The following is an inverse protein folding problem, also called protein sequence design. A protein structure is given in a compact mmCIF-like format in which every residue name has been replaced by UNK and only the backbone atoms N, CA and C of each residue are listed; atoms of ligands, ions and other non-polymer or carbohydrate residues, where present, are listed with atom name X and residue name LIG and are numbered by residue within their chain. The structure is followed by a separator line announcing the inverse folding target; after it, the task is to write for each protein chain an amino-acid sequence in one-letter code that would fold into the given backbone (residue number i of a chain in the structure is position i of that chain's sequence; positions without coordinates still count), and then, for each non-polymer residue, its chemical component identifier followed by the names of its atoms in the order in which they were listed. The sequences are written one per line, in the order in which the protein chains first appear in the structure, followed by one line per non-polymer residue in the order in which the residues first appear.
data_IF_836830018428
#
_entry.id   IF_836830018428
#
_cell.length_a   1.000
_cell.length_b   1.000
_cell.length_c   1.000
_cell.angle_alpha   90.00
_cell.angle_beta   90.00
_cell.angle_gamma   90.00
#
_symmetry.space_group_name_H-M   'P 1'
#
loop_
_entity.id
_entity.type
_entity.pdbx_description
1 polymer ?
#
# COMPACT_ATOMS: atom_id res chain seq x y z
N UNK A 1 -18.41 -11.60 -21.35
CA UNK A 1 -17.56 -12.37 -22.96
C UNK A 1 -16.58 -13.58 -22.85
N UNK A 2 -15.52 -13.46 -22.46
CA UNK A 2 -14.78 -14.44 -22.15
C UNK A 2 -15.10 -15.65 -21.34
N UNK A 3 -15.99 -16.02 -20.51
CA UNK A 3 -16.46 -16.75 -19.93
C UNK A 3 -17.20 -17.93 -20.78
N UNK A 4 -17.90 -16.88 -21.53
CA UNK A 4 -18.45 -17.90 -22.52
C UNK A 4 -17.93 -17.82 -24.24
N UNK A 5 -16.49 -18.01 -24.07
CA UNK A 5 -15.80 -17.96 -25.53
C UNK A 5 -16.17 -19.52 -25.75
N UNK A 6 -16.37 -19.90 -27.37
CA UNK A 6 -15.63 -20.90 -27.51
C UNK A 6 -14.25 -21.48 -27.36
N UNK A 7 -14.16 -22.83 -27.59
CA UNK A 7 -12.86 -23.83 -27.35
C UNK A 7 -11.34 -23.32 -28.05
N UNK A 8 -12.07 -22.48 -29.04
CA UNK A 8 -11.05 -21.99 -30.42
C UNK A 8 -10.29 -20.99 -29.79
N UNK A 9 -10.93 -19.83 -29.29
CA UNK A 9 -10.88 -18.53 -28.78
C UNK A 9 -9.86 -18.37 -27.51
N UNK A 10 -10.41 -19.54 -26.57
CA UNK A 10 -9.49 -19.60 -25.60
C UNK A 10 -8.08 -20.17 -25.69
N UNK A 11 -8.53 -20.98 -26.38
CA UNK A 11 -6.71 -21.65 -27.28
C UNK A 11 -5.89 -20.80 -27.78
N UNK A 12 -6.57 -19.84 -28.80
CA UNK A 12 -6.03 -18.60 -29.21
C UNK A 12 -5.69 -17.61 -28.31
N UNK A 13 -6.02 -17.29 -27.14
CA UNK A 13 -5.87 -16.57 -26.31
C UNK A 13 -4.97 -16.73 -25.20
N UNK A 14 -4.74 -18.07 -25.09
CA UNK A 14 -3.88 -18.94 -24.49
C UNK A 14 -2.31 -19.20 -25.28
N UNK A 15 -2.21 -19.23 -26.34
CA UNK A 15 -1.29 -18.85 -27.41
C UNK A 15 -0.58 -17.59 -27.36
N UNK A 16 -1.96 -16.40 -27.66
CA UNK A 16 -1.58 -15.44 -27.61
C UNK A 16 -0.83 -14.99 -26.08
N UNK A 17 -1.23 -15.42 -24.59
CA UNK A 17 -0.58 -15.20 -23.53
C UNK A 17 0.81 -15.74 -23.08
N UNK A 18 0.70 -16.81 -23.60
CA UNK A 18 2.29 -17.85 -23.98
C UNK A 18 2.89 -17.14 -24.43
N UNK A 19 2.87 -16.52 -25.96
CA UNK A 19 3.95 -15.80 -26.49
C UNK A 19 4.30 -14.45 -26.22
N UNK A 20 3.44 -13.82 -25.14
CA UNK A 20 3.65 -12.45 -24.46
C UNK A 20 4.56 -12.33 -23.16
N UNK A 21 4.43 -14.08 -22.30
CA UNK A 21 5.33 -14.38 -21.46
C UNK A 21 6.21 -14.63 -21.49
N UNK A 22 6.58 -15.55 -22.78
CA UNK A 22 7.96 -15.43 -23.44
C UNK A 22 9.07 -14.94 -24.04
N UNK A 23 8.28 -13.89 -24.84
CA UNK A 23 8.89 -12.57 -25.52
C UNK A 23 9.06 -11.81 -24.23
N UNK A 24 8.33 -11.87 -23.22
CA UNK A 24 9.14 -10.28 -21.81
C UNK A 24 8.36 -9.23 -22.33
N UNK A 25 7.82 -9.28 -23.89
CA UNK A 25 7.14 -8.02 -23.75
C UNK A 25 5.35 -7.86 -23.63
N UNK A 26 5.31 -6.88 -23.45
CA UNK A 26 3.70 -6.56 -23.39
C UNK A 26 3.10 -5.66 -24.08
N UNK A 27 2.04 -6.20 -25.13
CA UNK A 27 1.49 -5.46 -26.23
C UNK A 27 1.25 -4.04 -25.88
N UNK A 28 1.65 -3.19 -27.20
CA UNK A 28 1.52 -1.67 -26.90
C UNK A 28 -0.32 -1.38 -26.91
N UNK A 29 -0.64 -1.89 -27.56
CA UNK A 29 -2.45 -1.86 -27.35
C UNK A 29 -3.09 -2.14 -26.18
N UNK A 30 -2.25 -3.17 -25.25
CA UNK A 30 -2.57 -3.46 -23.86
C UNK A 30 -1.88 -2.42 -22.82
N UNK A 31 -0.98 -1.54 -23.01
CA UNK A 31 0.19 -0.44 -22.85
C UNK A 31 -0.29 0.94 -22.82
N UNK A 32 -2.01 1.05 -23.06
CA UNK A 32 -2.66 2.26 -23.66
C UNK A 32 -3.90 2.32 -22.82
N UNK A 33 -3.51 3.57 -21.67
CA UNK A 33 -4.62 3.19 -20.85
C UNK A 33 -5.75 4.50 -20.51
N UNK A 34 -7.19 4.35 -20.66
CA UNK A 34 -8.41 5.84 -20.87
C UNK A 34 -8.34 6.12 -19.07
N UNK A 35 -8.16 7.58 -18.36
CA UNK A 35 -8.01 7.89 -17.26
C UNK A 35 -9.28 8.53 -17.39
N UNK A 36 -10.15 8.12 -16.13
CA UNK A 36 -11.56 8.98 -15.94
C UNK A 36 -11.36 9.72 -14.74
N UNK A 37 -11.65 10.86 -14.84
CA UNK A 37 -11.54 11.60 -13.31
C UNK A 37 -12.35 11.56 -12.88
N UNK A 38 -12.41 10.87 -11.25
CA UNK A 38 -13.81 10.88 -10.63
C UNK A 38 -13.69 11.61 -9.61
N UNK A 39 -14.45 12.88 -9.23
CA UNK A 39 -14.48 13.83 -7.76
C UNK A 39 -14.41 12.73 -6.63
N UNK A 40 -13.56 12.81 -6.01
CA UNK A 40 -13.54 12.51 -4.55
C UNK A 40 -14.61 13.16 -3.23
N UNK A 41 -13.58 14.45 -3.31
CA UNK A 41 -14.39 15.26 -2.14
C UNK A 41 -13.86 16.75 -2.32
N UNK A 42 -14.67 17.75 -1.76
CA UNK A 42 -13.40 19.41 -1.58
C UNK A 42 -14.08 19.84 -3.25
N UNK A 43 -13.20 20.92 -3.29
CA UNK A 43 -13.23 21.96 -4.63
C UNK A 43 -12.97 21.30 -5.87
N UNK A 44 -14.40 21.09 -6.91
CA UNK A 44 -14.12 20.45 -8.21
C UNK A 44 -13.35 21.85 -9.00
N UNK A 45 -12.89 22.29 -8.74
CA UNK A 45 -11.55 23.19 -9.59
C UNK A 45 -10.22 22.64 -9.17
N UNK A 46 -10.22 22.44 -8.36
CA UNK A 46 -8.53 21.37 -7.92
C UNK A 46 -8.91 19.99 -8.38
N UNK A 47 -7.46 19.95 -9.32
CA UNK A 47 -7.16 18.59 -9.74
C UNK A 47 -6.90 17.64 -8.67
N UNK A 48 -6.57 17.73 -7.63
CA UNK A 48 -5.94 16.43 -6.35
C UNK A 48 -6.95 16.20 -5.64
N UNK A 49 -8.38 17.00 -5.93
CA UNK A 49 -9.75 16.37 -5.43
C UNK A 49 -10.24 15.21 -6.59
N UNK A 50 -9.72 14.57 -7.54
CA UNK A 50 -9.91 13.98 -8.39
C UNK A 50 -9.05 12.59 -8.31
N UNK A 51 -9.69 11.49 -8.49
CA UNK A 51 -9.00 10.22 -8.47
C UNK A 51 -9.28 9.33 -9.78
N UNK A 52 -8.30 9.15 -10.86
CA UNK A 52 -8.22 9.28 -12.33
C UNK A 52 -8.08 7.19 -11.95
N UNK A 53 -9.30 7.24 -12.26
CA UNK A 53 -9.58 5.28 -12.56
C UNK A 53 -8.48 5.51 -14.14
N UNK A 54 -7.86 4.49 -14.19
CA UNK A 54 -7.24 4.29 -16.06
C UNK A 54 -8.13 2.92 -15.86
N UNK A 55 -9.20 2.99 -17.27
CA UNK A 55 -9.40 1.63 -17.88
C UNK A 55 -8.55 1.22 -18.99
N UNK A 56 -7.78 -0.09 -18.59
CA UNK A 56 -7.21 -0.80 -19.89
C UNK A 56 -7.55 -1.56 -20.80
N UNK A 57 -6.93 -2.65 -21.55
CA UNK A 57 -7.61 -3.12 -22.34
C UNK A 57 -7.97 -4.38 -21.34
N UNK A 58 -9.42 -5.33 -22.17
CA UNK A 58 -9.99 -6.41 -21.27
C UNK A 58 -8.85 -7.44 -21.53
N UNK A 59 -8.48 -8.13 -22.60
CA UNK A 59 -7.16 -9.19 -22.66
C UNK A 59 -5.89 -8.93 -21.71
N UNK A 60 -5.52 -7.54 -21.49
CA UNK A 60 -4.21 -7.14 -20.65
C UNK A 60 -4.92 -7.24 -19.22
N UNK A 61 -5.79 -6.93 -18.62
CA UNK A 61 -6.12 -7.21 -17.33
C UNK A 61 -7.05 -8.77 -17.00
N UNK A 62 -7.05 -9.75 -17.88
CA UNK A 62 -6.95 -10.92 -17.92
C UNK A 62 -5.74 -11.70 -17.83
N UNK A 63 -5.02 -11.13 -18.84
CA UNK A 63 -3.45 -11.65 -18.52
C UNK A 63 -2.79 -11.46 -17.11
N UNK A 64 -2.87 -10.11 -16.76
CA UNK A 64 -2.67 -9.36 -15.62
C UNK A 64 -2.90 -10.52 -14.68
N UNK A 65 -4.41 -10.58 -14.36
CA UNK A 65 -5.10 -11.34 -13.53
C UNK A 65 -3.97 -12.38 -13.22
N UNK A 66 -3.84 -13.46 -14.26
CA UNK A 66 -3.31 -14.95 -14.40
C UNK A 66 -1.55 -14.54 -13.87
N UNK A 67 -1.14 -13.84 -14.29
CA UNK A 67 0.07 -13.31 -13.93
C UNK A 67 0.06 -12.90 -12.65
N UNK A 68 -0.74 -12.02 -11.66
CA UNK A 68 -1.32 -12.06 -9.77
C UNK A 68 -0.92 -12.83 -10.00
N UNK A 69 -1.53 -14.04 -10.35
CA UNK A 69 -2.08 -15.40 -9.41
C UNK A 69 -0.48 -16.17 -8.83
N UNK A 70 -0.24 -16.00 -10.38
CA UNK A 70 1.54 -16.74 -10.39
C UNK A 70 2.69 -16.07 -9.47
N UNK A 71 2.62 -14.73 -9.37
CA UNK A 71 3.15 -13.83 -8.27
C UNK A 71 3.23 -13.75 -7.04
N UNK A 72 1.84 -13.90 -6.74
CA UNK A 72 1.59 -13.83 -5.65
C UNK A 72 1.38 -15.32 -4.97
N UNK A 73 1.56 -16.24 -5.55
CA UNK A 73 1.58 -17.92 -5.03
C UNK A 73 3.96 -17.78 -4.98
N UNK A 74 4.54 -17.49 -5.71
CA UNK A 74 5.71 -17.13 -5.48
C UNK A 74 5.76 -16.82 -4.16
N UNK A 75 5.31 -15.39 -3.80
CA UNK A 75 5.57 -14.04 -2.64
C UNK A 75 5.41 -14.99 -1.64
N UNK A 76 4.14 -15.80 -1.67
CA UNK A 76 3.88 -16.94 -0.37
C UNK A 76 4.69 -17.76 -0.18
N UNK A 77 5.26 -18.80 -1.40
CA UNK A 77 6.39 -19.83 -1.00
C UNK A 77 7.58 -19.04 -0.75
N UNK A 78 7.97 -18.23 -1.66
CA UNK A 78 9.55 -17.74 -0.89
C UNK A 78 9.35 -16.66 0.34
N UNK A 79 8.19 -16.73 1.65
CA UNK A 79 7.93 -15.68 2.26
C UNK A 79 7.98 -14.47 2.51
N UNK A 80 8.50 -13.58 1.36
CA UNK A 80 8.92 -11.98 0.67
C UNK A 80 8.03 -10.72 1.54
N UNK A 81 6.97 -11.04 1.69
CA UNK A 81 5.91 -10.06 2.47
C UNK A 81 6.00 -10.45 3.94
N UNK A 82 5.74 -9.50 4.36
CA UNK A 82 6.04 -9.26 6.01
C UNK A 82 4.51 -9.38 6.49
N UNK A 83 4.52 -10.18 7.54
CA UNK A 83 3.21 -10.50 8.40
C UNK A 83 2.26 -9.14 8.78
N UNK A 84 2.80 -8.61 8.90
CA UNK A 84 1.74 -7.44 9.28
C UNK A 84 1.45 -6.73 7.85
N UNK A 85 1.91 -7.17 6.91
CA UNK A 85 0.91 -6.30 5.83
C UNK A 85 0.05 -7.74 5.21
N UNK A 86 -0.89 -6.70 5.61
CA UNK A 86 -2.14 -8.00 5.41
C UNK A 86 -3.19 -7.36 4.11
N UNK A 87 -2.96 -5.94 3.44
CA UNK A 87 -3.46 -5.55 2.47
C UNK A 87 -3.44 -6.28 1.28
N UNK A 88 -4.42 -6.37 0.45
CA UNK A 88 -4.83 -6.88 -0.52
C UNK A 88 -4.46 -8.51 -0.35
N UNK A 89 -4.25 -9.32 0.77
CA UNK A 89 -3.36 -10.80 0.34
C UNK A 89 -4.80 -11.32 0.63
N UNK A 90 -4.84 -12.50 0.33
CA UNK A 90 -5.93 -13.38 0.13
C UNK A 90 -6.06 -14.02 1.94
N UNK A 91 -7.34 -14.21 2.25
CA UNK A 91 -7.82 -14.73 3.68
C UNK A 91 -7.60 -13.84 4.85
N UNK A 92 -7.62 -12.49 4.41
CA UNK A 92 -6.66 -10.92 5.59
C UNK A 92 -8.16 -10.03 5.00
N UNK A 93 -8.84 -9.73 6.25
CA UNK A 93 -9.72 -8.78 6.45
C UNK A 93 -9.13 -7.29 6.99
N UNK A 94 -9.69 -6.43 6.82
CA UNK A 94 -9.85 -5.19 7.94
C UNK A 94 -9.60 -5.48 9.07
N UNK A 95 -10.88 -5.94 9.28
CA UNK A 95 -11.41 -6.77 11.24
C UNK A 95 -10.16 -7.50 11.56
N UNK A 96 -9.03 -7.99 10.67
CA UNK A 96 -8.38 -8.79 11.97
C UNK A 96 -6.71 -7.62 12.67
N UNK A 97 -6.81 -6.62 11.75
CA UNK A 97 -5.45 -5.62 12.31
C UNK A 97 -6.65 -4.62 13.49
N UNK A 98 -8.17 -4.00 13.14
CA UNK A 98 -8.97 -3.90 14.18
C UNK A 98 -8.98 -4.49 15.46
N UNK A 99 -9.23 -5.87 15.27
CA UNK A 99 -8.96 -7.04 16.49
C UNK A 99 -7.83 -7.03 17.18
N UNK A 100 -6.74 -7.05 16.52
CA UNK A 100 -5.02 -7.37 16.78
C UNK A 100 -4.82 -6.08 17.56
N UNK A 101 -5.35 -4.74 17.29
CA UNK A 101 -5.21 -3.46 17.92
C UNK A 101 -6.23 -3.53 19.17
N UNK A 102 -7.43 -3.58 18.93
CA UNK A 102 -8.06 -3.68 19.91
C UNK A 102 -7.27 -4.69 21.64
N UNK A 103 -7.53 -6.18 20.99
CA UNK A 103 -6.36 -7.22 21.63
C UNK A 103 -5.09 -6.40 22.25
N UNK A 104 -4.66 -5.61 21.60
CA UNK A 104 -3.07 -4.78 22.15
C UNK A 104 -3.64 -3.85 23.34
N UNK A 105 -4.52 -3.05 23.08
CA UNK A 105 -4.64 -2.10 23.99
C UNK A 105 -5.25 -2.84 25.61
N UNK A 106 -5.96 -4.02 25.13
CA UNK A 106 -6.90 -4.62 26.28
C UNK A 106 -5.33 -4.98 27.42
N UNK A 107 -4.73 -5.63 26.57
CA UNK A 107 -2.99 -6.48 27.18
C UNK A 107 -2.05 -5.66 28.01
N UNK A 108 -2.12 -4.31 27.15
CA UNK A 108 -1.32 -3.36 27.54
C UNK A 108 -1.65 -2.19 28.20
N UNK A 109 -2.83 -2.31 27.88
CA UNK A 109 -3.08 -1.04 28.47
C UNK A 109 -4.32 -1.16 29.92
N UNK A 110 -5.16 -2.12 29.58
CA UNK A 110 -6.25 -2.55 30.61
C UNK A 110 -5.78 -3.17 31.71
N UNK A 111 -4.63 -4.33 31.09
CA UNK A 111 -4.48 -5.04 32.38
C UNK A 111 -3.58 -4.62 33.25
N UNK A 112 -2.59 -3.68 32.60
CA UNK A 112 -0.86 -2.72 33.03
C UNK A 112 -1.85 -1.58 34.25
N UNK A 113 -0.93 -2.04 35.29
CA UNK A 113 -1.52 -0.66 36.02
C UNK A 113 -1.15 1.15 35.36
N UNK A 114 -0.01 1.10 34.71
CA UNK A 114 0.27 2.10 33.94
C UNK A 114 0.54 1.69 32.88
N UNK A 115 -0.29 1.16 32.28
CA UNK A 115 0.01 0.79 30.77
C UNK A 115 -0.43 1.41 29.87
N UNK A 116 0.30 2.27 28.72
CA UNK A 116 0.36 2.96 27.42
C UNK A 116 0.28 2.15 26.67
N UNK A 117 -0.20 2.73 25.35
CA UNK A 117 0.16 2.47 23.93
C UNK A 117 0.28 3.83 23.27
N UNK A 118 1.52 4.18 22.66
CA UNK A 118 1.72 5.17 21.54
C UNK A 118 1.43 4.64 19.80
N UNK A 119 -0.24 5.02 19.57
CA UNK A 119 -0.14 4.38 18.12
C UNK A 119 0.05 5.79 17.02
N UNK A 120 0.95 5.72 15.80
CA UNK A 120 1.06 6.36 14.94
C UNK A 120 0.27 6.28 13.79
N UNK A 121 -1.14 6.86 13.16
CA UNK A 121 -1.79 6.57 12.25
C UNK A 121 -1.81 7.48 10.65
N UNK A 122 -0.29 7.03 10.09
CA UNK A 122 -0.12 7.39 8.58
C UNK A 122 -0.87 7.18 7.48
N UNK A 123 -1.04 8.27 7.12
CA UNK A 123 -1.55 8.11 5.83
C UNK A 123 -0.35 8.59 4.53
N UNK A 124 0.14 8.12 3.26
CA UNK A 124 0.43 8.47 2.42
C UNK A 124 -0.31 9.13 1.56
N UNK A 125 0.47 10.68 0.95
CA UNK A 125 0.46 11.04 0.09
C UNK A 125 0.29 9.94 -1.62
N UNK A 126 -0.80 10.18 -1.58
CA UNK A 126 -1.25 9.53 -3.12
C UNK A 126 -0.38 7.96 -3.47
N UNK A 127 -0.15 7.39 -2.04
CA UNK A 127 0.90 6.34 -1.96
C UNK A 127 0.99 5.40 -3.85
N UNK A 128 0.03 5.51 -4.51
CA UNK A 128 -0.04 4.49 -5.46
C UNK A 128 -0.12 5.34 -6.68
N UNK A 129 0.00 6.74 -6.62
CA UNK A 129 -0.04 7.31 -7.87
C UNK A 129 1.98 7.64 -7.22
N UNK A 130 2.27 7.58 -6.73
CA UNK A 130 3.72 8.10 -6.28
C UNK A 130 4.86 7.71 -6.44
N UNK A 131 4.81 5.90 -6.55
CA UNK A 131 5.41 5.03 -6.77
C UNK A 131 7.00 5.09 -7.93
N UNK A 132 7.76 5.64 -7.36
CA UNK A 132 8.99 5.54 -8.40
C UNK A 132 9.46 4.00 -9.26
N UNK A 133 9.42 3.99 -10.41
CA UNK A 133 9.26 2.86 -11.24
C UNK A 133 10.89 2.30 -11.29
N UNK A 134 12.05 2.89 -11.39
CA UNK A 134 13.06 2.32 -10.94
C UNK A 134 13.99 1.96 -10.24
N UNK A 135 12.94 2.12 -8.60
CA UNK A 135 12.83 1.79 -7.56
C UNK A 135 11.69 0.27 -6.97
N UNK A 136 11.10 0.47 -8.17
CA UNK A 136 10.34 -0.47 -7.87
C UNK A 136 10.72 -1.82 -8.67
N UNK A 137 11.49 -1.77 -9.94
CA UNK A 137 11.82 -2.53 -10.99
C UNK A 137 13.40 -3.29 -9.55
N UNK A 138 13.41 -2.60 -8.47
CA UNK A 138 15.23 -2.86 -8.06
C UNK A 138 14.36 -3.89 -6.91
N UNK A 139 13.36 -2.94 -6.30
CA UNK A 139 12.53 -4.12 -5.28
C UNK A 139 12.62 -5.11 -5.45
N UNK A 140 11.91 -5.62 -6.58
CA UNK A 140 11.59 -6.49 -7.77
C UNK A 140 12.16 -7.46 -7.58
N UNK A 141 13.75 -7.04 -8.18
CA UNK A 141 15.14 -8.05 -9.02
C UNK A 141 15.28 -8.72 -7.13
N UNK A 142 14.96 -7.54 -5.96
CA UNK A 142 15.67 -7.96 -4.61
C UNK A 142 14.68 -9.24 -3.64
N UNK A 143 13.31 -9.35 -4.60
CA UNK A 143 12.69 -10.54 -3.86
C UNK A 143 12.92 -11.67 -5.03
N UNK A 144 13.85 -11.73 -5.75
CA UNK A 144 14.27 -13.01 -6.51
C UNK A 144 13.14 -13.30 -7.63
N UNK A 145 12.13 -11.87 -7.88
CA UNK A 145 11.33 -12.23 -8.90
C UNK A 145 12.22 -11.51 -10.50
N UNK A 146 12.74 -12.39 -11.40
CA UNK A 146 13.48 -12.34 -11.92
C UNK A 146 13.48 -12.95 -13.65
N UNK A 147 13.83 -13.04 -14.52
CA UNK A 147 13.42 -13.26 -15.94
C UNK A 147 12.26 -12.49 -16.83
N UNK A 148 11.62 -13.30 -17.35
CA UNK A 148 10.55 -13.15 -18.84
C UNK A 148 9.56 -12.08 -17.74
N UNK A 149 9.01 -12.49 -16.23
CA UNK A 149 7.77 -12.09 -15.51
C UNK A 149 8.66 -10.22 -14.62
N UNK A 150 10.24 -10.16 -14.76
CA UNK A 150 10.53 -9.13 -14.32
C UNK A 150 10.31 -7.89 -15.90
N UNK A 151 10.88 -8.48 -16.99
CA UNK A 151 11.24 -8.34 -18.31
C UNK A 151 9.91 -7.40 -19.00
N UNK A 152 8.23 -8.06 -18.28
CA UNK A 152 7.07 -8.17 -18.50
C UNK A 152 6.60 -6.82 -17.49
N UNK A 153 6.90 -6.66 -16.28
CA UNK A 153 6.28 -6.08 -15.61
C UNK A 153 7.32 -4.56 -15.90
N UNK A 154 8.52 -4.51 -16.50
CA UNK A 154 9.71 -3.23 -16.95
C UNK A 154 8.89 -2.76 -17.93
N UNK A 155 8.52 -3.64 -19.15
CA UNK A 155 7.75 -2.99 -20.28
C UNK A 155 6.66 -2.84 -19.89
N UNK A 156 5.34 -2.68 -19.07
CA UNK A 156 4.39 -2.78 -18.61
C UNK A 156 4.62 -1.28 -18.08
N UNK A 157 5.68 -0.72 -17.15
CA UNK A 157 5.28 0.63 -16.57
C UNK A 157 6.31 1.38 -17.48
N UNK A 158 7.85 1.08 -18.08
CA UNK A 158 8.43 2.38 -19.09
C UNK A 158 7.33 2.30 -19.95
N UNK A 159 6.97 1.97 -21.00
CA UNK A 159 6.10 1.91 -22.49
C UNK A 159 4.63 2.45 -21.89
N UNK A 160 4.26 2.63 -20.28
CA UNK A 160 2.54 2.51 -19.94
C UNK A 160 1.87 4.52 -20.71
N UNK A 161 1.55 4.46 -21.31
CA UNK A 161 0.63 5.40 -22.27
C UNK A 161 -0.67 5.70 -21.67
N UNK A 162 -1.35 6.90 -21.43
CA UNK A 162 -2.59 7.31 -21.01
C UNK A 162 -2.83 8.59 -21.42
N UNK A 163 -4.40 8.71 -21.60
CA UNK A 163 -5.18 10.05 -22.30
C UNK A 163 -6.11 9.86 -20.91
N UNK A 164 -6.71 11.70 -20.51
CA UNK A 164 -7.49 11.59 -19.87
C UNK A 164 -8.88 11.85 -20.54
N UNK A 165 -9.54 11.12 -20.58
CA UNK A 165 -11.36 10.90 -20.69
C UNK A 165 -12.19 11.97 -19.76
N UNK A 166 -12.51 12.76 -20.63
CA UNK A 166 -13.96 13.67 -19.96
C UNK A 166 -15.13 13.81 -20.92
N UNK A 167 -16.29 12.96 -20.47
CA UNK A 167 -17.11 12.62 -20.86
C UNK A 167 -17.08 11.78 -22.82
N UNK A 168 -17.03 12.56 -23.58
CA UNK A 168 -16.50 12.14 -25.19
C UNK A 168 -15.61 12.59 -25.33
N UNK A 169 -14.74 13.55 -24.93
CA UNK A 169 -13.54 14.01 -25.74
C UNK A 169 -12.30 13.28 -24.67
N UNK A 170 -11.35 13.20 -25.32
CA UNK A 170 -9.93 12.76 -24.84
C UNK A 170 -8.88 13.55 -25.14
N UNK A 171 -7.78 13.43 -24.23
CA UNK A 171 -6.57 14.30 -24.24
C UNK A 171 -5.96 13.68 -25.63
N UNK A 172 -4.49 13.96 -26.02
CA UNK A 172 -3.27 13.15 -26.61
C UNK A 172 -3.38 12.18 -25.27
N UNK A 173 -2.00 11.08 -26.32
CA UNK A 173 -1.76 10.19 -25.16
C UNK A 173 -0.22 10.96 -24.29
N UNK A 174 -0.34 10.47 -23.74
CA UNK A 174 1.16 11.02 -22.70
C UNK A 174 1.47 9.75 -21.67
N UNK A 175 3.60 9.75 -21.28
CA UNK A 175 4.04 8.84 -20.83
C UNK A 175 3.49 9.22 -19.25
N UNK A 176 3.04 7.85 -18.76
CA UNK A 176 2.96 7.88 -16.87
C UNK A 176 4.39 7.41 -16.69
N UNK A 177 5.44 8.23 -16.47
CA UNK A 177 6.87 7.88 -15.66
C UNK A 177 6.42 7.92 -13.77
N UNK A 178 5.33 7.93 -13.39
CA UNK A 178 5.25 7.40 -11.70
C UNK A 178 4.08 6.95 -11.42
N UNK A 179 3.89 6.08 -10.06
CA UNK A 179 2.81 5.36 -10.14
C UNK A 179 2.90 4.17 -10.69
N UNK A 180 1.92 3.22 -9.53
CA UNK A 180 1.31 1.95 -10.10
C UNK A 180 0.25 2.04 -10.64
N UNK A 181 -0.38 0.81 -12.28
CA UNK A 181 -1.83 1.01 -12.73
C UNK A 181 -2.72 0.70 -11.54
N UNK A 182 -3.46 2.26 -11.31
CA UNK A 182 -4.43 2.02 -11.02
C UNK A 182 -5.85 1.20 -12.04
N UNK A 183 -6.66 0.29 -10.60
CA UNK A 183 -7.46 -0.62 -11.79
C UNK A 183 -6.59 -1.84 -12.14
N UNK A 184 -5.22 -1.66 -12.11
CA UNK A 184 -5.01 -3.09 -12.82
C UNK A 184 -4.53 -4.10 -11.48
N UNK A 185 -4.64 -5.86 -11.75
CA UNK A 185 -5.00 -6.92 -10.44
C UNK A 185 -3.37 -6.78 -10.10
N UNK A 186 -2.38 -6.46 -10.95
CA UNK A 186 -1.00 -6.64 -10.40
C UNK A 186 -0.36 -5.40 -9.58
N UNK A 187 -1.01 -3.88 -9.47
CA UNK A 187 -0.46 -3.11 -9.26
C UNK A 187 -0.74 -2.92 -7.57
N UNK A 188 -1.35 -3.55 -6.84
CA UNK A 188 -1.45 -3.97 -5.05
C UNK A 188 -0.35 -4.76 -5.18
N UNK A 189 -0.25 -5.59 -5.32
CA UNK A 189 0.85 -6.94 -5.44
C UNK A 189 2.40 -5.96 -5.66
N UNK A 190 2.25 -5.30 -6.26
CA UNK A 190 3.71 -4.53 -6.41
C UNK A 190 3.92 -3.71 -5.69
N UNK A 191 3.07 -2.54 -5.24
CA UNK A 191 2.79 -1.84 -4.28
C UNK A 191 3.15 -2.66 -2.96
N UNK A 192 2.66 -3.95 -2.53
CA UNK A 192 3.50 -4.67 -1.14
C UNK A 192 4.70 -4.87 -1.65
N UNK A 193 5.23 -5.38 -2.41
CA UNK A 193 6.60 -5.19 -3.09
C UNK A 193 7.59 -4.25 -2.39
N UNK A 194 6.50 -2.90 -2.88
CA UNK A 194 7.32 -1.72 -2.94
C UNK A 194 7.43 -1.39 -1.37
N UNK A 195 6.30 -1.30 -0.39
CA UNK A 195 6.44 -0.74 1.09
C UNK A 195 7.15 -2.14 2.15
N UNK A 196 7.56 -3.24 1.13
CA UNK A 196 8.02 -4.13 2.21
C UNK A 196 9.52 -4.33 2.82
N UNK A 197 10.29 -3.61 2.20
CA UNK A 197 11.42 -2.94 3.12
C UNK A 197 11.42 -1.83 3.75
N UNK A 198 10.08 -1.21 4.25
CA UNK A 198 9.68 -0.25 5.24
C UNK A 198 9.49 -1.62 6.67
N UNK A 199 8.75 -2.49 6.57
CA UNK A 199 7.76 -3.42 6.98
C UNK A 199 10.09 -4.36 7.87
N UNK A 200 10.58 -5.11 6.94
CA UNK A 200 12.50 -5.08 7.00
C UNK A 200 12.98 -4.16 8.08
N UNK A 201 12.87 -3.04 7.76
CA UNK A 201 13.35 -1.85 8.71
C UNK A 201 13.09 -1.80 10.00
N UNK A 202 11.68 -1.88 9.91
CA UNK A 202 11.13 -1.82 11.01
C UNK A 202 11.29 -2.69 12.36
N UNK A 203 11.07 -4.01 11.48
CA UNK A 203 11.70 -5.29 12.56
C UNK A 203 12.60 -5.69 12.83
N UNK A 204 13.78 -5.06 11.64
CA UNK A 204 15.50 -5.44 12.67
C UNK A 204 15.81 -3.79 13.30
N UNK A 205 15.40 -2.84 13.34
CA UNK A 205 15.19 -1.98 14.44
C UNK A 205 15.17 -2.00 15.92
N UNK A 206 15.88 -2.27 16.69
CA UNK A 206 15.86 -2.58 18.34
C UNK A 206 14.82 -1.42 19.09
N UNK A 207 13.79 -0.64 17.96
CA UNK A 207 12.81 -0.23 19.04
C UNK A 207 11.59 -0.75 19.92
N UNK A 208 11.04 -0.79 20.85
CA UNK A 208 10.22 -1.83 21.17
C UNK A 208 8.97 -1.75 20.24
N UNK A 209 8.44 -2.70 20.93
CA UNK A 209 7.30 -3.36 20.28
C UNK A 209 5.83 -3.54 21.15
N UNK A 210 4.77 -4.25 20.73
CA UNK A 210 4.00 -4.71 21.73
C UNK A 210 3.56 -6.38 21.64
N UNK A 211 3.94 -6.82 22.99
CA UNK A 211 4.31 -8.56 22.96
C UNK A 211 2.93 -9.05 22.69
N UNK A 212 2.06 -9.90 21.31
CA UNK A 212 1.06 -10.68 21.32
C UNK A 212 1.39 -11.70 21.50
N UNK A 213 0.74 -12.95 22.68
CA UNK A 213 1.31 -14.22 22.92
C UNK A 213 2.88 -13.72 22.54
N UNK A 214 3.48 -14.65 21.55
CA UNK A 214 5.22 -14.94 21.47
C UNK A 214 5.61 -13.98 20.49
N UNK A 215 4.43 -13.03 19.61
CA UNK A 215 4.95 -12.12 18.74
C UNK A 215 5.12 -10.83 19.12
N UNK A 216 6.41 -10.04 18.40
CA UNK A 216 5.67 -8.41 18.92
C UNK A 216 5.74 -7.79 17.90
N UNK A 217 4.66 -6.89 18.11
CA UNK A 217 3.78 -6.52 17.36
C UNK A 217 4.43 -4.77 17.14
N UNK A 218 5.31 -4.22 16.10
CA UNK A 218 5.60 -2.81 16.16
C UNK A 218 5.17 -2.04 15.27
N UNK A 219 4.03 -2.28 14.33
CA UNK A 219 3.20 -2.04 13.29
C UNK A 219 2.21 -2.66 12.38
N UNK A 220 1.40 -2.30 12.49
CA UNK A 220 0.15 -2.66 11.66
C UNK A 220 -0.15 -2.41 10.24
N UNK A 221 0.20 -2.74 8.31
CA UNK A 221 0.16 -2.84 7.52
C UNK A 221 -0.84 -3.14 6.75
N UNK A 222 -1.80 -1.89 6.20
CA UNK A 222 -2.81 -2.59 5.22
C UNK A 222 -2.65 -1.96 3.79
N UNK A 223 -2.09 -2.29 3.28
CA UNK A 223 -1.84 -1.58 1.95
C UNK A 223 -0.80 -0.39 2.00
N UNK A 224 -1.76 1.20 1.69
CA UNK A 224 -0.98 2.05 2.44
C UNK A 224 -1.45 2.72 3.20
N UNK A 225 -2.19 2.46 4.20
CA UNK A 225 -2.57 2.48 5.81
C UNK A 225 -1.84 1.77 6.24
N UNK A 226 -0.60 2.79 7.62
CA UNK A 226 0.02 2.39 8.15
C UNK A 226 -0.03 2.77 9.93
N UNK A 227 -0.18 1.62 10.63
CA UNK A 227 -0.25 2.01 12.00
C UNK A 227 1.52 1.67 12.81
N UNK A 228 2.11 2.68 13.06
CA UNK A 228 3.27 2.33 14.06
C UNK A 228 2.93 2.48 15.43
N UNK A 229 3.00 1.41 16.54
CA UNK A 229 2.83 0.93 17.53
C UNK A 229 3.68 0.76 19.06
N UNK A 230 4.11 1.53 19.88
CA UNK A 230 5.33 1.28 20.87
C UNK A 230 4.66 1.12 22.44
N UNK A 231 4.80 0.59 22.85
CA UNK A 231 4.75 0.99 24.43
C UNK A 231 5.30 2.14 25.36
N UNK A 232 6.62 2.84 24.42
CA UNK A 232 7.53 4.08 24.69
C UNK A 232 7.10 5.33 23.54
N UNK A 233 7.21 6.72 24.16
CA UNK A 233 7.39 8.13 23.22
C UNK A 233 8.82 7.33 22.43
N UNK A 234 9.73 7.41 22.78
CA UNK A 234 11.18 6.86 22.18
C UNK A 234 10.83 6.14 21.24
N UNK A 235 10.69 4.63 21.26
CA UNK A 235 10.10 3.92 20.29
C UNK A 235 9.20 4.39 19.52
N UNK A 236 8.09 5.10 19.52
CA UNK A 236 7.43 5.58 18.35
C UNK A 236 8.13 6.48 17.43
N UNK A 237 9.04 7.61 18.38
CA UNK A 237 10.07 8.47 17.60
C UNK A 237 10.73 7.71 16.34
N UNK A 238 11.83 7.04 17.13
CA UNK A 238 12.33 6.43 16.65
C UNK A 238 11.85 5.18 15.09
N UNK A 239 10.68 4.88 15.21
CA UNK A 239 10.04 4.32 14.34
C UNK A 239 9.53 5.07 13.33
N UNK A 240 8.85 6.25 13.54
CA UNK A 240 8.98 7.74 12.92
C UNK A 240 10.27 8.24 11.95
N UNK A 241 11.53 8.11 12.63
CA UNK A 241 12.95 8.38 11.88
C UNK A 241 12.94 7.56 10.63
N UNK A 242 12.71 6.21 11.36
CA UNK A 242 13.04 4.58 10.42
C UNK A 242 11.93 4.93 8.52
N UNK A 243 10.88 5.87 8.99
CA UNK A 243 9.40 6.12 7.98
C UNK A 243 10.20 7.27 7.52
N UNK A 244 10.55 8.26 8.06
CA UNK A 244 11.17 9.27 7.63
C UNK A 244 12.62 8.80 6.44
N UNK A 245 13.86 8.40 6.91
CA UNK A 245 14.32 7.54 6.30
C UNK A 245 13.45 6.90 5.18
N UNK A 246 13.20 6.35 5.00
CA UNK A 246 12.57 5.10 3.80
C UNK A 246 11.81 5.79 3.32
N UNK A 247 10.99 6.84 3.25
CA UNK A 247 10.29 7.54 2.18
C UNK A 247 11.12 8.70 1.69
N UNK A 248 12.42 9.20 2.34
CA UNK A 248 13.40 9.80 1.79
C UNK A 248 13.91 8.93 0.11
N UNK A 249 14.68 7.70 0.91
CA UNK A 249 15.20 6.73 -0.03
C UNK A 249 14.28 6.38 -0.95
N UNK A 250 13.20 6.16 -1.05
CA UNK A 250 12.12 5.50 -1.85
C UNK A 250 10.83 6.50 -2.48
N UNK A 251 10.78 7.93 -2.17
CA UNK A 251 10.35 8.90 -2.75
C UNK A 251 8.87 8.84 -2.36
N UNK A 252 8.71 8.26 -1.04
CA UNK A 252 7.41 8.62 -0.41
C UNK A 252 7.24 9.86 0.07
N UNK A 253 5.97 9.88 0.47
CA UNK A 253 5.80 11.44 1.05
C UNK A 253 4.57 11.00 2.16
N UNK A 254 4.23 11.95 3.10
CA UNK A 254 3.61 11.38 4.30
C UNK A 254 2.72 12.45 4.26
N UNK A 255 1.12 12.46 4.53
CA UNK A 255 0.16 13.52 4.67
C UNK A 255 -0.12 13.78 6.04
N UNK A 256 0.79 14.38 6.78
CA UNK A 256 0.91 15.69 7.79
C UNK A 256 -0.65 15.93 8.50
N UNK A 257 -1.77 16.26 7.61
CA UNK A 257 -2.81 16.75 7.69
C UNK A 257 -3.84 15.74 8.36
N UNK A 258 -3.32 14.47 7.59
CA UNK A 258 -4.29 13.40 7.90
C UNK A 258 -3.53 12.01 9.05
N UNK A 259 -2.50 12.21 9.07
CA UNK A 259 -1.39 11.60 10.28
C UNK A 259 -1.56 12.24 11.43
N UNK A 260 -1.80 11.22 12.51
CA UNK A 260 -2.07 11.44 13.82
C UNK A 260 -1.62 10.58 14.95
N UNK A 261 -1.30 11.12 16.00
CA UNK A 261 -0.72 10.19 17.02
C UNK A 261 -2.10 10.08 18.28
N UNK A 262 -2.02 9.23 18.72
CA UNK A 262 -3.04 8.55 19.91
C UNK A 262 -2.37 7.66 20.48
N UNK A 263 -2.58 8.28 22.15
CA UNK A 263 -2.25 7.62 22.95
C UNK A 263 -3.01 6.93 23.97
N UNK A 264 -3.27 5.44 24.07
CA UNK A 264 -4.33 4.70 24.76
C UNK A 264 -3.83 4.54 25.91
N UNK A 265 -4.19 4.88 27.33
CA UNK A 265 -4.31 5.04 28.43
C UNK A 265 -5.44 4.65 29.54
N UNK A 266 -5.40 4.32 30.66
CA UNK A 266 -6.65 3.97 31.27
C UNK A 266 -7.10 5.49 32.07
N UNK A 267 -6.93 6.32 32.26
CA UNK A 267 -7.39 7.68 32.76
C UNK A 267 -6.51 8.81 31.37
N UNK A 268 -7.72 9.14 30.63
CA UNK A 268 -7.72 10.08 29.36
C UNK A 268 -7.33 11.44 29.94
N UNK A 269 -7.55 12.18 31.25
CA UNK A 269 -7.62 13.47 31.35
C UNK A 269 -5.96 13.92 31.48
N UNK A 270 -5.13 13.14 31.04
CA UNK A 270 -4.07 13.81 30.75
C UNK A 270 -3.04 13.96 29.52
N UNK A 271 -3.86 14.38 28.46
CA UNK A 271 -3.62 13.77 27.08
C UNK A 271 -3.09 15.14 26.65
N UNK A 272 -2.84 16.32 26.93
CA UNK A 272 -2.50 17.30 26.39
C UNK A 272 -1.15 17.62 26.23
N UNK A 273 -0.56 17.78 25.42
CA UNK A 273 0.49 18.30 24.97
C UNK A 273 2.20 17.98 25.94
N UNK A 274 1.79 16.73 26.34
CA UNK A 274 3.39 16.14 27.43
C UNK A 274 4.33 15.92 26.55
N UNK A 275 4.06 14.80 24.94
CA UNK A 275 4.76 14.50 24.21
C UNK A 275 4.58 15.30 22.97
N UNK A 276 5.91 15.23 22.29
CA UNK A 276 6.02 16.01 21.15
C UNK A 276 6.82 15.16 20.20
N UNK A 277 6.10 14.81 18.80
CA UNK A 277 6.78 14.03 17.94
C UNK A 277 6.85 14.57 16.54
N UNK A 278 8.08 13.96 16.07
CA UNK A 278 8.64 15.16 15.13
C UNK A 278 8.58 13.73 13.38
N UNK A 279 8.07 14.73 12.82
CA UNK A 279 8.59 13.86 11.19
C UNK A 279 8.90 14.80 10.02
N UNK A 280 10.01 15.02 9.50
CA UNK A 280 10.87 15.98 8.79
C UNK A 280 10.63 17.67 9.32
N UNK A 281 10.82 17.38 10.47
CA UNK A 281 10.92 18.47 11.16
C UNK A 281 9.52 18.96 11.50
N UNK A 282 8.40 18.59 10.76
CA UNK A 282 6.89 18.61 11.41
C UNK A 282 6.17 17.85 12.70
N UNK A 283 5.73 18.76 13.34
CA UNK A 283 4.91 18.00 14.14
C UNK A 283 3.54 17.40 13.89
N UNK A 284 3.54 16.10 14.96
CA UNK A 284 2.32 15.32 14.17
C UNK A 284 1.14 16.10 15.06
N UNK A 285 0.47 16.14 14.91
CA UNK A 285 -1.15 16.43 15.51
C UNK A 285 -1.41 15.16 16.32
N UNK A 286 -1.68 15.35 17.47
CA UNK A 286 -2.44 14.58 18.61
C UNK A 286 -3.43 14.70 18.51
N UNK A 287 -4.52 13.57 18.47
CA UNK A 287 -5.91 13.30 18.11
C UNK A 287 -6.63 12.35 20.01
N UNK A 288 -7.02 13.16 20.79
CA UNK A 288 -7.77 12.52 21.86
C UNK A 288 -8.52 11.05 22.02
N UNK A 289 -8.32 10.33 22.75
CA UNK A 289 -8.76 9.26 22.56
C UNK A 289 -10.49 9.42 23.05
N UNK A 290 -11.21 10.49 23.12
CA UNK A 290 -12.45 10.78 23.63
C UNK A 290 -13.35 10.91 22.67
N UNK A 291 -13.10 11.39 21.03
CA UNK A 291 -14.02 12.07 20.21
C UNK A 291 -13.84 11.12 18.82
N UNK A 292 -15.06 10.27 18.53
CA UNK A 292 -15.21 9.42 17.57
C UNK A 292 -14.80 8.19 16.60
N UNK A 293 -14.12 7.45 17.66
CA UNK A 293 -13.40 6.17 16.93
C UNK A 293 -14.52 4.77 18.12
N UNK A 294 -15.61 5.07 17.93
CA UNK A 294 -16.27 3.72 17.85
C UNK A 294 -16.15 2.57 17.15
N UNK A 295 -15.13 1.96 17.67
CA UNK A 295 -15.33 0.34 16.37
C UNK A 295 -16.26 -0.31 16.98
N UNK A 296 -17.59 0.15 17.46
CA UNK A 296 -18.47 -0.63 18.16
C UNK A 296 -19.87 -0.38 17.45
N UNK A 297 -20.34 0.43 16.35
CA UNK A 297 -21.48 0.18 15.76
C UNK A 297 -21.31 -0.54 14.40
N UNK A 298 -20.77 -1.36 14.20
CA UNK A 298 -21.53 -2.66 13.15
C UNK A 298 -21.86 -3.87 13.71
#
# INVERSE_FOLDING_TARGET
MLKNSTPELQNAVLKLFNMVLTSGCFPDVWNQGLISPIHKSGDKSDPNNYRGICVNSNLGKVFCSILNSRIQTFLQEKNVISKCQIGFLPNHRTTDHIYTLHTLINKHVHQKKEGKIFACFIDFKKAFDSIWHEGLFYKILQTGLGGKVYDLIKCMYTENKCAIKIKNQRTELFSQSRGVRQGCSLSPNLFNIYINELADMLDQYPAPGLTLFDTEVKYLLYADDLVLLSPTKEGIQQNLNILEQYCHNWALAVNFKKTKIMIFQKKPRCQNHKYKFTLNNTIIEHTPWSDHICIGKL
#
